data_IF_906904468831
#
_entry.id   IF_906904468831
#
_cell.length_a   1.000
_cell.length_b   1.000
_cell.length_c   1.000
_cell.angle_alpha   90.00
_cell.angle_beta   90.00
_cell.angle_gamma   90.00
#
_symmetry.space_group_name_H-M   'P 1'
#
loop_
_entity.id
_entity.type
_entity.pdbx_description
1 polymer ?
#
# COMPACT_ATOMS: atom_id res chain seq x y z
N UNK A 1 -4.04 5.54 21.22
CA UNK A 1 -3.23 5.08 20.66
C UNK A 1 -3.27 4.56 18.90
N UNK A 2 -2.43 5.40 18.17
CA UNK A 2 -2.33 5.15 16.92
C UNK A 2 -1.96 4.09 16.43
N UNK A 3 -2.86 3.37 15.19
CA UNK A 3 -2.26 1.91 14.54
C UNK A 3 -2.49 2.03 13.42
N UNK A 4 -1.01 2.31 12.56
CA UNK A 4 -1.02 2.19 11.15
C UNK A 4 -1.16 1.16 10.22
N UNK A 5 -1.87 1.04 9.07
CA UNK A 5 -1.41 -0.49 8.13
C UNK A 5 -0.71 0.14 7.15
N UNK A 6 0.17 -0.43 6.53
CA UNK A 6 1.34 -0.26 5.53
C UNK A 6 1.42 -1.75 4.83
N UNK A 7 1.03 -1.10 3.42
CA UNK A 7 0.33 -2.43 2.08
C UNK A 7 1.70 -1.57 1.59
N UNK A 8 2.56 -2.55 1.49
CA UNK A 8 3.73 -2.45 0.17
C UNK A 8 3.20 -3.34 -0.87
N UNK A 9 3.50 -1.82 -1.88
CA UNK A 9 3.15 -2.88 -3.58
C UNK A 9 4.23 -1.90 -4.56
N UNK A 10 4.26 -2.99 -5.29
CA UNK A 10 5.24 -2.17 -6.63
C UNK A 10 4.09 -3.29 -7.54
N UNK A 11 4.83 -2.55 -8.81
CA UNK A 11 4.18 -2.96 -9.97
C UNK A 11 5.32 -3.91 -10.58
N UNK A 12 6.36 -3.68 -10.50
CA UNK A 12 7.42 -4.68 -10.96
C UNK A 12 7.78 -6.06 -10.55
N UNK A 13 6.61 -6.69 -10.35
CA UNK A 13 6.34 -8.13 -10.06
C UNK A 13 7.40 -9.08 -11.38
N UNK A 14 8.32 -10.03 -11.12
CA UNK A 14 8.94 -10.89 -11.84
C UNK A 14 8.00 -11.93 -12.53
N UNK A 15 7.20 -12.22 -11.58
CA UNK A 15 6.10 -13.64 -11.90
C UNK A 15 4.72 -12.97 -12.40
N UNK A 16 4.30 -12.10 -12.32
CA UNK A 16 3.45 -11.24 -12.42
C UNK A 16 3.49 -9.60 -12.59
N UNK A 17 4.16 -9.25 -13.98
CA UNK A 17 3.97 -7.90 -13.91
C UNK A 17 2.73 -6.74 -13.57
N UNK A 18 3.07 -6.08 -13.22
CA UNK A 18 1.49 -5.12 -12.64
C UNK A 18 0.39 -5.53 -12.25
N UNK A 19 1.07 -6.99 -10.83
CA UNK A 19 -0.38 -7.65 -10.51
C UNK A 19 -1.22 -6.72 -9.78
N UNK A 20 -0.82 -5.78 -8.95
CA UNK A 20 -1.29 -5.17 -8.16
C UNK A 20 -2.57 -4.18 -8.60
N UNK A 21 -2.69 -3.95 -10.23
CA UNK A 21 -3.58 -3.41 -11.17
C UNK A 21 -4.18 -4.26 -11.61
N UNK A 22 -4.11 -5.80 -11.72
CA UNK A 22 -4.97 -6.37 -12.00
C UNK A 22 -6.23 -6.48 -11.75
N UNK A 23 -7.50 -6.50 -12.75
CA UNK A 23 -8.69 -6.40 -12.45
C UNK A 23 -9.71 -7.41 -11.82
N UNK A 24 -9.89 -7.77 -10.82
CA UNK A 24 -10.61 -8.74 -10.15
C UNK A 24 -12.03 -8.31 -9.62
N UNK A 25 -12.92 -8.59 -10.23
CA UNK A 25 -14.25 -8.39 -9.96
C UNK A 25 -14.62 -6.34 -9.79
N UNK A 26 -14.05 -6.29 -11.19
CA UNK A 26 -14.19 -4.65 -11.46
C UNK A 26 -13.30 -3.54 -10.57
N UNK A 27 -12.54 -4.30 -9.57
CA UNK A 27 -11.68 -2.81 -8.82
C UNK A 27 -9.59 -3.97 -9.16
N UNK A 28 -8.66 -3.07 -9.38
CA UNK A 28 -7.62 -3.77 -9.17
C UNK A 28 -6.99 -4.31 -7.92
N UNK A 29 -6.65 -5.18 -7.94
CA UNK A 29 -6.63 -6.12 -6.58
C UNK A 29 -5.49 -5.51 -5.60
N UNK A 30 -5.09 -4.51 -5.31
CA UNK A 30 -4.52 -3.61 -4.42
C UNK A 30 -5.59 -2.81 -3.81
N UNK A 31 -6.66 -2.44 -4.42
CA UNK A 31 -7.85 -2.10 -4.16
C UNK A 31 -8.78 -3.27 -3.21
N UNK A 32 -9.04 -4.17 -3.69
CA UNK A 32 -9.22 -5.42 -2.49
C UNK A 32 -8.58 -5.40 -1.23
N UNK A 33 -7.32 -4.95 -2.11
CA UNK A 33 -6.08 -5.74 -0.43
C UNK A 33 -6.64 -4.18 0.63
N UNK A 34 -6.57 -3.29 0.11
CA UNK A 34 -6.82 -2.26 0.59
C UNK A 34 -7.94 -1.85 1.71
N UNK A 35 -8.84 -1.92 0.75
CA UNK A 35 -10.33 -2.32 1.37
C UNK A 35 -10.58 -3.47 2.39
N UNK A 36 -9.94 -4.64 2.48
CA UNK A 36 -10.03 -6.12 3.48
C UNK A 36 -9.21 -4.81 4.88
N UNK A 37 -8.34 -4.10 4.66
CA UNK A 37 -7.17 -3.70 5.46
C UNK A 37 -8.06 -2.55 6.12
N UNK A 38 -8.40 -1.83 5.55
CA UNK A 38 -9.89 -0.74 5.94
C UNK A 38 -10.60 -1.38 7.19
N UNK A 39 -11.16 -2.26 6.89
CA UNK A 39 -12.17 -3.50 7.73
C UNK A 39 -11.54 -3.58 9.07
N UNK A 40 -9.88 -3.44 9.05
CA UNK A 40 -9.65 -4.19 10.33
C UNK A 40 -10.00 -2.91 11.38
N UNK A 41 -10.53 -2.91 12.48
CA UNK A 41 -11.09 -1.79 13.78
C UNK A 41 -9.54 -1.66 14.46
N UNK A 42 -8.33 -2.39 14.43
CA UNK A 42 -7.44 -2.31 15.33
C UNK A 42 -6.71 -1.33 14.81
N UNK A 43 -6.98 -0.77 13.49
CA UNK A 43 -6.46 0.59 12.53
C UNK A 43 -6.88 1.44 12.12
N UNK A 44 -6.03 2.24 12.97
CA UNK A 44 -6.40 3.79 12.95
C UNK A 44 -6.47 4.48 11.33
N UNK A 45 -5.66 4.18 10.33
CA UNK A 45 -5.44 4.41 9.22
C UNK A 45 -4.53 3.49 7.75
N UNK A 46 -4.73 3.33 6.90
CA UNK A 46 -4.00 2.48 5.97
C UNK A 46 -3.55 3.06 4.80
N UNK A 47 -2.18 2.96 4.80
CA UNK A 47 -1.71 3.83 3.82
C UNK A 47 -1.44 2.18 2.44
N UNK A 48 -1.18 2.40 1.40
CA UNK A 48 -0.02 2.15 0.31
C UNK A 48 0.78 2.58 -0.18
N UNK A 49 2.00 1.49 0.20
CA UNK A 49 2.83 2.21 -0.31
C UNK A 49 3.80 1.61 -1.12
N UNK A 50 4.20 2.38 -2.23
CA UNK A 50 4.22 2.09 -3.85
C UNK A 50 5.57 3.19 -4.52
N UNK A 51 6.25 2.80 -5.23
CA UNK A 51 7.07 3.54 -5.56
C UNK A 51 6.15 3.60 -7.47
N UNK A 52 5.38 3.15 -8.04
CA UNK A 52 4.22 3.14 -9.18
C UNK A 52 3.48 4.68 -8.83
N UNK A 53 3.32 4.99 -10.23
CA UNK A 53 2.70 6.51 -10.07
C UNK A 53 0.96 5.65 -10.18
N UNK A 54 1.07 4.51 -10.83
CA UNK A 54 -0.08 4.07 -11.38
C UNK A 54 -1.22 2.99 -10.62
N UNK A 55 -0.17 2.69 -9.37
CA UNK A 55 -0.96 1.80 -8.08
C UNK A 55 -0.81 3.30 -6.93
N UNK A 56 -0.17 4.37 -7.40
CA UNK A 56 -0.80 5.60 -6.31
C UNK A 56 -2.05 6.12 -7.27
N UNK A 57 -2.26 6.70 -8.30
CA UNK A 57 -3.33 6.95 -8.95
C UNK A 57 -4.35 6.27 -8.40
N UNK A 58 -4.13 4.75 -8.74
CA UNK A 58 -5.78 3.96 -8.47
C UNK A 58 -5.85 3.88 -7.05
N UNK A 59 -5.31 4.04 -6.14
CA UNK A 59 -5.41 3.90 -4.61
C UNK A 59 -6.78 5.58 -4.30
N UNK A 60 -5.69 6.49 -4.78
CA UNK A 60 -6.49 7.94 -4.87
C UNK A 60 -8.05 8.09 -5.77
N UNK A 61 -7.88 7.30 -6.47
CA UNK A 61 -9.28 7.05 -7.12
C UNK A 61 -10.38 6.51 -6.88
N UNK A 62 -10.00 5.56 -5.63
CA UNK A 62 -11.03 4.56 -4.92
C UNK A 62 -10.82 5.30 -3.25
N UNK A 63 -10.38 6.49 -2.89
CA UNK A 63 -10.93 7.01 -1.86
C UNK A 63 -9.27 6.76 -0.85
N UNK A 64 -8.36 5.69 -1.17
CA UNK A 64 -7.46 5.40 -0.32
C UNK A 64 -6.20 5.99 0.05
N UNK A 65 -5.34 6.23 0.76
CA UNK A 65 -4.47 7.08 0.79
C UNK A 65 -2.92 6.24 0.52
N UNK A 66 -2.21 7.02 0.14
CA UNK A 66 -0.67 6.45 -0.19
C UNK A 66 0.43 7.23 -0.07
N UNK A 67 2.00 6.55 0.11
CA UNK A 67 3.05 6.83 0.48
C UNK A 67 3.46 6.71 -0.93
N UNK A 68 4.64 6.80 -1.78
CA UNK A 68 5.49 7.15 -2.51
C UNK A 68 7.18 6.61 -2.11
N UNK A 69 7.41 5.87 -2.11
CA UNK A 69 8.62 4.97 -1.73
C UNK A 69 9.13 4.94 -2.66
N UNK A 70 11.25 4.92 -2.64
CA UNK A 70 12.10 4.48 -3.85
C UNK A 70 11.95 3.18 -4.43
N UNK A 71 12.24 3.01 -5.74
CA UNK A 71 12.27 2.40 -6.58
C UNK A 71 13.55 1.61 -6.41
N UNK A 72 14.49 1.41 -5.34
CA UNK A 72 15.69 0.93 -5.23
C UNK A 72 15.44 -0.28 -4.07
N UNK A 73 14.36 -0.29 -3.44
CA UNK A 73 13.79 -1.36 -2.64
C UNK A 73 13.92 -2.69 -3.21
N UNK A 74 14.83 -3.14 -2.34
CA UNK A 74 14.96 -5.16 -2.30
C UNK A 74 14.11 -6.02 -2.00
N UNK A 75 12.99 -5.13 -0.86
CA UNK A 75 12.03 -5.79 -0.64
C UNK A 75 10.86 -5.30 -0.04
N UNK A 76 9.46 -5.65 0.46
CA UNK A 76 8.36 -5.12 1.01
C UNK A 76 8.64 -4.30 2.40
N UNK A 77 9.78 -5.24 3.13
CA UNK A 77 10.45 -4.70 4.53
C UNK A 77 11.25 -3.03 4.39
N UNK A 78 11.68 -3.27 3.86
CA UNK A 78 12.67 -2.09 3.34
C UNK A 78 11.48 -0.57 2.76
N UNK A 79 10.62 -0.86 1.92
CA UNK A 79 9.56 0.49 1.46
C UNK A 79 8.40 0.31 3.06
N UNK A 80 8.56 -0.27 4.06
CA UNK A 80 7.56 -0.10 4.76
C UNK A 80 8.38 0.79 5.72
N UNK A 81 9.93 0.18 5.91
CA UNK A 81 10.61 0.97 6.56
C UNK A 81 10.78 2.59 6.16
N UNK A 82 11.00 3.02 4.83
CA UNK A 82 10.69 3.86 4.46
C UNK A 82 9.55 5.00 4.69
N UNK A 83 8.44 4.29 4.04
CA UNK A 83 6.91 5.39 4.50
C UNK A 83 6.59 5.18 5.78
N UNK A 84 6.87 4.35 6.88
CA UNK A 84 7.00 4.89 8.56
C UNK A 84 8.12 5.75 9.03
N UNK A 85 8.96 6.36 8.43
CA UNK A 85 9.53 7.21 8.89
C UNK A 85 8.76 8.93 8.25
N UNK A 86 7.75 8.69 7.51
CA UNK A 86 7.43 9.83 7.37
C UNK A 86 5.56 9.89 7.96
N UNK A 87 5.33 9.04 8.46
CA UNK A 87 4.04 9.24 9.35
C UNK A 87 4.32 8.73 11.14
N UNK A 88 3.64 9.68 11.81
CA UNK A 88 3.19 9.88 13.19
C UNK A 88 2.29 8.27 13.54
N UNK A 89 2.73 7.50 14.51
CA UNK A 89 1.55 6.12 14.96
C UNK A 89 2.71 5.74 16.17
N UNK A 90 1.81 5.13 17.20
CA UNK A 90 2.53 3.81 17.79
C UNK A 90 2.90 2.72 17.97
N UNK A 91 1.86 2.56 16.44
CA UNK A 91 2.49 0.59 16.03
C UNK A 91 2.28 1.55 14.83
N UNK A 92 3.02 0.05 13.69
CA UNK A 92 2.84 -0.20 12.16
C UNK A 92 2.53 -1.86 11.84
N UNK A 93 1.60 -1.88 11.49
CA UNK A 93 1.15 -3.28 10.80
C UNK A 93 1.39 -3.39 9.55
N UNK A 94 2.14 -4.32 9.20
CA UNK A 94 2.50 -4.33 7.74
C UNK A 94 1.45 -5.84 7.02
#
# INVERSE_FOLDING_TARGET
MRVVGLIPSRLGSTRLPAKALLMIDGLPLVIHTMKRAQLAKSLDEVYVCTDSEKIAAAVKKYGGKHIMTRVDHSNGTERIAEAAENIEADFFID
#
